data_IF_140763403694
#
_entry.id   IF_140763403694
#
_cell.length_a   1.000
_cell.length_b   1.000
_cell.length_c   1.000
_cell.angle_alpha   90.00
_cell.angle_beta   90.00
_cell.angle_gamma   90.00
#
_symmetry.space_group_name_H-M   'P 1'
#
loop_
_entity.id
_entity.type
_entity.pdbx_description
1 polymer ?
#
# COMPACT_ATOMS: atom_id res chain seq x y z
N UNK A 1 -1.34 -25.85 2.07
CA UNK A 1 -1.74 -25.45 1.01
C UNK A 1 -0.46 -24.45 0.12
N UNK A 2 0.00 -25.34 -1.21
CA UNK A 2 1.22 -24.96 -2.17
C UNK A 2 0.57 -23.48 -2.88
N UNK A 3 1.26 -23.01 -2.87
CA UNK A 3 1.50 -21.38 -3.39
C UNK A 3 1.56 -21.27 -4.92
N UNK A 4 0.30 -21.16 -6.01
CA UNK A 4 0.36 -21.41 -7.21
C UNK A 4 1.02 -20.32 -8.14
N UNK A 5 1.97 -20.77 -8.92
CA UNK A 5 2.87 -20.40 -9.81
C UNK A 5 2.56 -20.21 -11.29
N UNK A 6 2.48 -19.77 -12.41
CA UNK A 6 2.99 -19.77 -13.90
C UNK A 6 4.18 -19.56 -14.48
N UNK A 7 4.26 -20.51 -15.41
CA UNK A 7 5.68 -20.45 -16.43
C UNK A 7 5.54 -20.88 -17.91
N UNK A 8 6.57 -21.07 -18.54
CA UNK A 8 6.55 -21.43 -19.53
C UNK A 8 7.55 -23.03 -19.36
N UNK A 9 7.41 -23.74 -19.61
CA UNK A 9 7.79 -25.00 -19.37
C UNK A 9 8.53 -25.98 -20.33
N UNK A 10 8.04 -26.35 -21.00
CA UNK A 10 8.33 -27.28 -22.21
C UNK A 10 7.77 -27.65 -23.66
N UNK A 11 8.34 -28.03 -25.03
CA UNK A 11 7.49 -27.91 -26.50
C UNK A 11 6.97 -29.20 -26.13
N UNK A 12 6.13 -29.14 -27.03
CA UNK A 12 5.44 -30.35 -27.22
C UNK A 12 5.73 -31.59 -27.47
N UNK A 13 7.21 -31.53 -27.87
CA UNK A 13 8.58 -32.45 -28.08
C UNK A 13 8.80 -33.17 -26.66
N UNK A 14 8.86 -32.54 -25.65
CA UNK A 14 9.70 -32.81 -24.56
C UNK A 14 10.92 -31.70 -24.73
N UNK A 15 11.18 -31.24 -25.53
CA UNK A 15 12.50 -30.23 -25.74
C UNK A 15 12.45 -28.84 -25.47
N UNK A 16 13.26 -28.49 -26.27
CA UNK A 16 13.60 -26.69 -26.06
C UNK A 16 12.94 -25.56 -27.27
N UNK A 17 12.64 -26.55 -28.19
CA UNK A 17 11.84 -25.90 -29.45
C UNK A 17 10.94 -26.71 -29.70
N UNK A 18 9.64 -26.03 -30.06
CA UNK A 18 8.56 -26.66 -30.32
C UNK A 18 7.87 -25.68 -31.33
N UNK A 19 6.54 -26.66 -32.11
CA UNK A 19 5.49 -25.31 -32.94
C UNK A 19 5.09 -24.29 -32.60
N UNK A 20 4.90 -23.33 -32.94
CA UNK A 20 4.23 -22.07 -32.40
C UNK A 20 3.01 -22.41 -31.93
N UNK A 21 2.46 -21.47 -30.91
CA UNK A 21 1.36 -22.46 -29.94
C UNK A 21 1.10 -22.84 -29.10
N UNK A 22 0.37 -23.49 -28.33
CA UNK A 22 0.28 -24.72 -27.20
C UNK A 22 -0.22 -26.10 -27.76
N UNK A 23 0.23 -26.42 -27.83
CA UNK A 23 0.25 -27.86 -28.51
C UNK A 23 -0.29 -29.23 -27.62
N UNK A 24 -0.09 -28.69 -26.18
CA UNK A 24 -0.36 -29.60 -25.62
C UNK A 24 -1.10 -29.60 -24.13
N UNK A 25 -1.81 -28.02 -24.50
CA UNK A 25 -2.50 -27.40 -23.60
C UNK A 25 -1.48 -27.51 -21.74
N UNK A 26 -0.31 -27.68 -21.88
CA UNK A 26 0.42 -26.97 -20.89
C UNK A 26 2.33 -26.83 -21.26
N UNK A 27 2.30 -26.22 -22.34
CA UNK A 27 3.42 -25.60 -22.83
C UNK A 27 3.98 -24.07 -21.80
N UNK A 28 2.41 -23.53 -21.63
CA UNK A 28 3.20 -22.50 -20.56
C UNK A 28 1.64 -22.48 -19.59
N UNK A 29 2.05 -22.81 -18.37
CA UNK A 29 1.13 -23.28 -17.60
C UNK A 29 1.02 -22.69 -16.22
N UNK A 30 0.24 -23.16 -15.54
CA UNK A 30 0.15 -23.46 -13.71
C UNK A 30 -0.17 -23.89 -12.62
N UNK A 31 0.73 -23.89 -12.05
CA UNK A 31 0.99 -25.21 -11.25
C UNK A 31 1.40 -24.90 -10.05
N UNK A 32 1.65 -25.68 -9.13
CA UNK A 32 2.24 -25.47 -7.49
C UNK A 32 3.97 -25.18 -7.82
N UNK A 33 4.01 -24.03 -6.44
CA UNK A 33 5.27 -23.93 -6.55
C UNK A 33 6.05 -25.15 -6.45
N UNK A 34 6.99 -25.32 -6.68
CA UNK A 34 7.82 -26.28 -6.53
C UNK A 34 9.66 -25.76 -6.28
N UNK A 35 10.49 -26.84 -5.48
CA UNK A 35 11.90 -26.77 -5.64
C UNK A 35 12.65 -27.27 -6.91
N UNK A 36 12.97 -25.54 -7.54
CA UNK A 36 13.89 -26.34 -9.05
C UNK A 36 15.48 -25.96 -8.86
N UNK A 37 15.98 -26.05 -7.38
CA UNK A 37 16.84 -25.37 -7.48
C UNK A 37 17.41 -23.28 -7.45
N UNK A 38 15.94 -22.76 -6.98
CA UNK A 38 16.13 -21.29 -7.10
C UNK A 38 16.67 -20.97 -5.65
N UNK A 39 17.82 -19.59 -6.59
CA UNK A 39 18.75 -18.98 -5.55
C UNK A 39 18.74 -17.42 -5.07
N UNK A 40 16.96 -16.87 -6.15
CA UNK A 40 16.87 -15.66 -5.50
C UNK A 40 15.38 -15.76 -5.98
N UNK A 41 14.74 -14.41 -5.24
CA UNK A 41 13.24 -14.81 -4.93
C UNK A 41 13.50 -12.41 -5.45
N UNK A 42 13.06 -12.29 -6.70
CA UNK A 42 12.71 -10.86 -7.14
C UNK A 42 11.61 -10.39 -6.81
N UNK A 43 11.32 -9.28 -6.09
CA UNK A 43 10.22 -8.88 -5.58
C UNK A 43 9.44 -7.58 -5.86
N UNK A 44 8.77 -7.23 -6.43
CA UNK A 44 8.80 -5.99 -7.12
C UNK A 44 7.74 -5.18 -5.90
N UNK A 45 8.25 -3.79 -5.89
CA UNK A 45 7.56 -3.21 -4.39
C UNK A 45 6.75 -2.66 -5.07
N UNK A 46 6.28 -1.97 -6.50
CA UNK A 46 5.28 -1.71 -6.57
C UNK A 46 4.11 -3.08 -6.50
N UNK A 47 3.33 -3.05 -5.94
CA UNK A 47 1.94 -3.96 -5.41
C UNK A 47 0.89 -4.02 -6.52
N UNK A 48 0.91 -2.64 -7.35
CA UNK A 48 0.00 -2.47 -7.81
C UNK A 48 0.40 -3.41 -9.88
N UNK A 49 2.28 -3.09 -9.72
CA UNK A 49 2.22 -3.73 -10.68
C UNK A 49 2.68 -5.48 -10.77
N UNK A 50 2.91 -5.91 -9.51
CA UNK A 50 3.00 -6.70 -9.37
C UNK A 50 1.72 -7.88 -9.47
N UNK A 51 0.70 -7.19 -8.99
CA UNK A 51 -0.59 -8.02 -9.26
C UNK A 51 -0.75 -7.86 -10.77
N UNK A 52 -0.67 -6.58 -11.55
CA UNK A 52 -0.82 -6.98 -12.73
C UNK A 52 0.03 -7.82 -13.47
N UNK A 53 1.06 -8.16 -13.12
CA UNK A 53 2.38 -8.79 -13.73
C UNK A 53 1.46 -10.71 -13.63
N UNK A 54 1.02 -10.52 -12.40
CA UNK A 54 0.36 -12.05 -12.08
C UNK A 54 -0.40 -11.98 -12.86
N UNK A 55 -1.81 -11.37 -13.41
CA UNK A 55 -2.77 -11.37 -13.78
C UNK A 55 -2.40 -11.49 -14.84
N UNK A 56 -1.51 -10.82 -15.67
CA UNK A 56 -1.15 -11.08 -17.55
C UNK A 56 -0.57 -12.03 -17.63
N UNK A 57 0.47 -12.94 -16.90
CA UNK A 57 1.48 -14.21 -17.16
C UNK A 57 0.17 -15.16 -16.68
N UNK A 58 -0.55 -15.04 -16.07
CA UNK A 58 -2.25 -16.11 -16.00
C UNK A 58 -2.85 -16.24 -16.97
N UNK A 59 -2.92 -15.11 -17.61
CA UNK A 59 -3.69 -14.70 -18.65
C UNK A 59 -3.03 -15.57 -20.27
N UNK A 60 -1.82 -15.19 -20.18
CA UNK A 60 -0.79 -16.01 -21.13
C UNK A 60 -0.95 -17.33 -21.07
N UNK A 61 -0.84 -17.93 -19.43
CA UNK A 61 -0.89 -19.53 -19.37
C UNK A 61 -2.04 -20.73 -19.55
N UNK A 62 -3.23 -19.58 -20.05
CA UNK A 62 -4.67 -19.94 -20.40
C UNK A 62 -4.77 -19.26 -21.73
N UNK A 63 -3.68 -19.36 -22.23
CA UNK A 63 -4.00 -18.62 -23.97
C UNK A 63 -3.65 -20.16 -24.82
N UNK A 64 -4.38 -20.73 -25.67
CA UNK A 64 -3.89 -21.96 -26.66
C UNK A 64 -2.84 -20.87 -27.58
N UNK A 65 -2.96 -20.02 -27.93
CA UNK A 65 -2.32 -19.39 -28.86
C UNK A 65 -0.71 -19.40 -28.06
N UNK A 66 -0.42 -19.17 -27.35
CA UNK A 66 1.16 -19.32 -27.04
C UNK A 66 1.71 -20.75 -26.19
N UNK A 67 2.73 -20.89 -26.86
CA UNK A 67 3.40 -22.26 -26.76
C UNK A 67 4.99 -22.22 -26.41
N UNK A 68 5.93 -23.41 -25.93
CA UNK A 68 6.93 -22.91 -25.99
C UNK A 68 8.10 -23.08 -26.81
N UNK A 69 8.89 -22.08 -27.12
CA UNK A 69 9.94 -22.37 -28.14
C UNK A 69 11.45 -21.22 -27.39
N UNK A 70 12.27 -22.04 -27.63
CA UNK A 70 13.38 -21.21 -27.15
C UNK A 70 14.23 -20.33 -28.56
N UNK A 71 14.34 -20.89 -29.52
CA UNK A 71 14.46 -20.50 -31.04
C UNK A 71 14.24 -19.18 -31.89
N UNK A 72 12.58 -19.29 -31.66
CA UNK A 72 11.47 -18.50 -31.41
C UNK A 72 10.85 -17.59 -30.45
N UNK A 73 11.50 -17.55 -29.61
CA UNK A 73 10.99 -17.06 -27.82
C UNK A 73 10.19 -15.43 -27.40
N UNK A 74 11.15 -14.91 -29.02
CA UNK A 74 10.29 -13.44 -29.20
C UNK A 74 9.12 -13.30 -29.73
N UNK A 75 8.56 -13.64 -30.55
CA UNK A 75 7.19 -14.33 -31.04
C UNK A 75 6.24 -13.61 -30.43
N UNK A 76 6.01 -14.29 -28.84
CA UNK A 76 5.36 -13.88 -28.11
C UNK A 76 5.30 -12.18 -27.58
N UNK A 77 6.54 -11.77 -27.44
CA UNK A 77 6.84 -10.29 -27.41
C UNK A 77 6.59 -9.60 -28.16
N UNK A 78 6.44 -10.15 -29.80
CA UNK A 78 6.16 -9.45 -31.10
C UNK A 78 4.61 -9.35 -30.98
N UNK A 79 3.64 -10.30 -30.99
CA UNK A 79 2.42 -10.83 -30.91
C UNK A 79 1.52 -9.94 -30.02
N UNK A 80 2.03 -9.56 -28.91
CA UNK A 80 1.63 -8.76 -27.30
C UNK A 80 1.69 -7.23 -28.02
N UNK A 81 2.98 -7.10 -28.23
CA UNK A 81 3.45 -5.65 -28.58
C UNK A 81 2.29 -4.95 -29.89
N UNK A 82 1.92 -5.99 -30.69
CA UNK A 82 1.31 -5.47 -31.89
C UNK A 82 0.10 -5.41 -31.48
N UNK A 83 -0.52 -5.72 -30.37
CA UNK A 83 -1.52 -5.79 -29.71
C UNK A 83 -1.99 -4.13 -28.83
N UNK A 84 -0.94 -3.98 -28.76
CA UNK A 84 -0.65 -2.31 -27.75
C UNK A 84 -0.39 -2.76 -25.58
N UNK A 85 0.37 -4.07 -26.10
CA UNK A 85 0.02 -4.58 -24.40
C UNK A 85 -1.15 -4.69 -23.59
N UNK A 86 -2.10 -4.67 -24.40
CA UNK A 86 -3.31 -5.26 -23.97
C UNK A 86 -3.82 -6.90 -23.02
N UNK A 87 -5.01 -6.59 -22.97
CA UNK A 87 -5.00 -8.17 -22.04
C UNK A 87 -4.38 -9.40 -22.92
N UNK A 88 -3.59 -10.07 -22.89
CA UNK A 88 -2.88 -11.19 -23.28
C UNK A 88 -3.73 -12.72 -24.15
N UNK A 89 -4.85 -12.05 -22.83
CA UNK A 89 -5.88 -13.43 -23.66
C UNK A 89 -6.51 -12.89 -25.27
N UNK A 90 -6.15 -11.59 -25.86
CA UNK A 90 -6.15 -11.54 -27.07
C UNK A 90 -5.54 -11.49 -28.06
N UNK A 91 -4.48 -12.74 -27.87
CA UNK A 91 -3.48 -12.95 -29.02
C UNK A 91 -4.19 -13.61 -29.58
N UNK A 92 -4.47 -13.76 -31.09
CA UNK A 92 -4.97 -14.56 -31.16
C UNK A 92 -3.98 -15.55 -32.57
N UNK A 93 -2.76 -15.19 -32.23
CA UNK A 93 -1.42 -15.41 -33.49
C UNK A 93 -0.43 -16.55 -32.76
N UNK A 94 -0.47 -17.82 -33.24
CA UNK A 94 0.59 -18.43 -32.51
C UNK A 94 1.80 -18.10 -32.32
N UNK A 95 2.30 -18.33 -31.51
CA UNK A 95 3.61 -17.64 -30.99
C UNK A 95 4.07 -18.56 -29.79
N UNK A 96 5.35 -18.13 -29.49
CA UNK A 96 6.47 -18.95 -28.76
C UNK A 96 6.97 -18.07 -27.44
N UNK A 97 7.22 -18.77 -26.66
CA UNK A 97 8.32 -18.02 -25.10
C UNK A 97 9.27 -18.61 -24.72
N UNK A 98 9.94 -18.86 -24.22
CA UNK A 98 10.76 -19.18 -22.87
C UNK A 98 10.27 -19.18 -21.67
N UNK A 99 10.93 -19.34 -20.64
CA UNK A 99 10.82 -19.00 -19.17
C UNK A 99 11.37 -17.72 -18.97
N UNK A 100 12.01 -17.45 -19.28
CA UNK A 100 12.89 -15.82 -19.10
C UNK A 100 12.27 -14.81 -19.96
N UNK A 101 12.05 -15.22 -21.38
CA UNK A 101 11.15 -14.16 -22.43
C UNK A 101 9.75 -13.72 -21.85
N UNK A 102 8.76 -14.90 -21.01
CA UNK A 102 7.91 -14.63 -20.58
C UNK A 102 7.60 -14.05 -19.22
N UNK A 103 8.92 -13.69 -18.56
CA UNK A 103 8.87 -13.17 -17.64
C UNK A 103 9.38 -11.25 -17.79
N UNK A 104 9.84 -11.48 -18.47
CA UNK A 104 10.58 -10.08 -19.40
C UNK A 104 9.01 -9.48 -20.18
N UNK A 105 8.31 -9.90 -20.89
CA UNK A 105 7.00 -9.76 -21.59
C UNK A 105 6.15 -9.58 -20.72
N UNK A 106 6.22 -10.21 -19.85
CA UNK A 106 5.33 -9.47 -18.69
C UNK A 106 5.55 -8.62 -17.73
N UNK A 107 7.39 -8.18 -17.72
CA UNK A 107 7.38 -6.95 -16.57
C UNK A 107 7.57 -5.51 -17.49
N UNK A 108 7.85 -5.94 -19.00
CA UNK A 108 7.74 -5.03 -19.88
C UNK A 108 6.21 -4.48 -20.14
N UNK A 109 4.96 -5.15 -20.16
CA UNK A 109 4.06 -4.85 -20.43
C UNK A 109 3.21 -4.50 -18.95
N UNK A 110 3.74 -3.95 -17.66
CA UNK A 110 3.45 -2.99 -16.60
C UNK A 110 4.77 -1.77 -17.03
N UNK A 111 5.09 -1.36 -18.03
CA UNK A 111 5.94 -0.48 -18.00
C UNK A 111 7.90 -0.12 -17.63
N UNK A 112 7.80 -1.60 -17.23
CA UNK A 112 9.40 -1.91 -16.84
C UNK A 112 10.03 -1.60 -18.21
N UNK A 113 11.47 -0.89 -18.56
CA UNK A 113 11.91 -0.75 -19.41
C UNK A 113 13.49 -1.58 -18.97
N UNK A 114 13.40 -2.77 -19.60
CA UNK A 114 14.77 -3.56 -19.81
C UNK A 114 14.06 -4.68 -21.17
N UNK A 115 15.38 -5.31 -20.76
CA UNK A 115 15.34 -5.59 -22.64
C UNK A 115 14.25 -7.10 -22.46
N UNK A 116 13.50 -6.92 -23.65
CA UNK A 116 13.17 -8.45 -23.93
C UNK A 116 13.73 -9.33 -24.56
N UNK A 117 15.24 -9.32 -24.51
CA UNK A 117 16.29 -10.61 -25.12
C UNK A 117 16.70 -11.20 -23.52
N UNK A 118 16.61 -10.46 -22.05
CA UNK A 118 16.35 -11.18 -21.17
C UNK A 118 16.76 -12.57 -20.95
N UNK A 119 17.55 -13.63 -20.61
CA UNK A 119 17.79 -14.83 -20.21
C UNK A 119 17.37 -14.71 -18.23
N UNK A 120 17.47 -16.01 -17.75
CA UNK A 120 17.73 -16.48 -16.53
C UNK A 120 18.76 -15.87 -15.67
N UNK A 121 20.01 -15.68 -16.27
CA UNK A 121 21.30 -15.09 -15.95
C UNK A 121 21.18 -13.59 -15.85
N UNK A 122 20.52 -13.04 -16.77
CA UNK A 122 20.47 -11.69 -16.50
C UNK A 122 19.63 -10.65 -16.06
N UNK A 123 18.21 -11.82 -15.84
CA UNK A 123 16.74 -11.24 -14.99
C UNK A 123 17.60 -10.40 -14.08
N UNK A 124 17.93 -10.79 -12.92
CA UNK A 124 18.26 -10.35 -11.83
C UNK A 124 18.98 -8.63 -11.69
N UNK A 125 20.00 -8.67 -12.40
CA UNK A 125 20.53 -7.41 -13.22
C UNK A 125 19.65 -6.43 -13.77
N UNK A 126 18.89 -7.23 -14.46
CA UNK A 126 18.12 -6.24 -15.36
C UNK A 126 16.82 -5.45 -14.67
N UNK A 127 16.25 -6.13 -13.54
CA UNK A 127 14.93 -5.88 -12.56
C UNK A 127 15.48 -5.33 -11.46
N UNK A 128 16.82 -5.43 -11.04
CA UNK A 128 17.61 -5.18 -9.95
C UNK A 128 17.72 -3.22 -10.29
N UNK A 129 18.63 -3.26 -11.42
CA UNK A 129 18.41 -1.83 -12.27
C UNK A 129 17.27 -1.21 -12.38
N UNK A 130 16.03 -1.42 -12.48
CA UNK A 130 15.04 -0.70 -12.71
C UNK A 130 14.84 0.48 -11.24
N UNK A 131 15.69 0.12 -9.79
CA UNK A 131 15.37 0.58 -8.85
C UNK A 131 13.70 0.09 -7.97
N UNK A 132 13.01 -0.94 -8.90
CA UNK A 132 11.54 -1.23 -8.27
C UNK A 132 11.50 -3.01 -7.50
N UNK A 133 12.86 -3.33 -7.68
CA UNK A 133 12.87 -5.14 -7.49
C UNK A 133 13.42 -4.76 -6.23
N UNK A 134 13.01 -5.93 -5.08
CA UNK A 134 13.61 -5.99 -3.90
C UNK A 134 14.39 -7.68 -3.93
N UNK A 135 15.96 -7.87 -3.63
CA UNK A 135 16.42 -8.86 -4.35
C UNK A 135 16.12 -9.94 -2.89
N UNK A 136 16.03 -11.22 -3.14
CA UNK A 136 15.83 -12.00 -1.38
C UNK A 136 16.34 -13.43 -1.92
N UNK A 137 17.17 -13.33 -1.02
CA UNK A 137 17.96 -14.69 -1.05
C UNK A 137 18.36 -15.78 -0.01
N UNK A 138 17.38 -15.41 1.10
CA UNK A 138 17.34 -16.20 2.38
C UNK A 138 16.68 -17.39 1.60
N UNK A 139 17.16 -18.28 2.50
CA UNK A 139 16.28 -20.04 2.64
C UNK A 139 15.06 -19.40 3.00
N UNK A 140 14.50 -18.55 3.61
CA UNK A 140 12.92 -18.51 4.11
C UNK A 140 12.06 -18.25 2.76
N UNK A 141 12.62 -17.68 1.85
CA UNK A 141 12.27 -17.03 0.33
C UNK A 141 12.49 -18.11 -0.67
N UNK A 142 13.48 -18.39 -0.61
CA UNK A 142 14.05 -19.21 -1.50
C UNK A 142 13.70 -21.07 -1.52
N UNK A 143 13.60 -21.69 -0.27
CA UNK A 143 13.29 -23.22 -0.37
C UNK A 143 11.94 -23.33 0.10
N UNK A 144 10.88 -22.25 -0.25
CA UNK A 144 9.47 -22.47 0.31
C UNK A 144 8.86 -21.63 -0.05
N UNK A 145 7.46 -21.58 -0.29
CA UNK A 145 6.18 -20.96 -0.79
C UNK A 145 5.88 -19.67 0.63
N UNK A 146 5.75 -20.44 1.46
CA UNK A 146 5.56 -20.02 2.66
C UNK A 146 5.25 -18.43 2.64
N UNK A 147 6.52 -17.30 2.31
CA UNK A 147 6.52 -16.63 2.33
C UNK A 147 6.26 -15.41 0.73
N UNK A 148 5.92 -16.58 0.09
CA UNK A 148 5.63 -15.96 -1.39
C UNK A 148 4.48 -14.83 -1.26
N UNK A 149 4.43 -13.85 -2.59
CA UNK A 149 4.18 -12.37 -2.24
C UNK A 149 3.18 -12.70 -4.22
N UNK A 150 2.24 -12.36 -4.43
CA UNK A 150 2.26 -12.21 -5.63
C UNK A 150 2.88 -11.60 -6.45
N UNK A 151 3.21 -11.95 -7.77
CA UNK A 151 4.20 -11.33 -8.67
C UNK A 151 5.27 -11.70 -8.19
N UNK A 152 5.79 -12.24 -7.17
CA UNK A 152 7.04 -12.52 -7.37
C UNK A 152 8.04 -13.50 -7.82
N UNK A 153 8.82 -12.80 -8.49
CA UNK A 153 9.59 -13.66 -9.65
C UNK A 153 10.49 -14.75 -8.83
N UNK A 154 10.51 -16.13 -9.20
CA UNK A 154 11.37 -16.83 -8.46
C UNK A 154 12.21 -17.75 -9.06
N UNK A 155 13.40 -17.39 -9.18
CA UNK A 155 14.53 -17.43 -10.04
C UNK A 155 15.77 -18.38 -9.43
N UNK A 156 15.93 -19.44 -10.18
CA UNK A 156 17.26 -20.01 -10.64
C UNK A 156 18.12 -19.43 -12.02
N UNK A 157 19.06 -18.47 -11.34
CA UNK A 157 19.82 -17.72 -12.85
C UNK A 157 20.84 -18.58 -13.72
N UNK A 158 20.39 -19.89 -13.90
CA UNK A 158 21.21 -20.99 -14.85
C UNK A 158 20.30 -21.46 -15.66
N UNK A 159 19.05 -22.15 -14.58
CA UNK A 159 18.05 -23.21 -15.54
C UNK A 159 16.66 -22.32 -15.49
N UNK A 160 16.10 -21.97 -15.22
CA UNK A 160 14.94 -21.81 -14.84
C UNK A 160 13.81 -20.38 -13.76
N UNK A 161 12.75 -19.82 -14.33
CA UNK A 161 12.44 -18.86 -13.11
C UNK A 161 10.33 -19.04 -13.64
N UNK A 162 9.68 -19.03 -12.80
CA UNK A 162 8.75 -18.93 -11.96
C UNK A 162 7.72 -17.69 -11.61
N UNK A 163 6.80 -17.66 -11.91
CA UNK A 163 6.07 -16.04 -10.74
C UNK A 163 5.20 -16.61 -10.08
N UNK A 164 5.09 -16.45 -8.78
CA UNK A 164 3.85 -16.78 -8.25
C UNK A 164 2.72 -15.93 -8.26
N UNK A 165 1.65 -16.76 -8.12
CA UNK A 165 0.09 -15.95 -8.62
C UNK A 165 -0.27 -15.74 -7.23
N UNK A 166 -0.18 -16.06 -5.94
CA UNK A 166 -0.68 -15.87 -5.02
C UNK A 166 0.28 -15.83 -4.07
N UNK A 167 -0.14 -15.05 -2.53
CA UNK A 167 0.26 -15.02 -1.64
C UNK A 167 0.48 -16.31 -0.96
N UNK A 168 2.02 -16.49 -0.15
CA UNK A 168 1.91 -17.45 0.47
C UNK A 168 1.43 -18.09 2.13
N UNK A 169 1.18 -18.88 2.54
CA UNK A 169 0.46 -18.98 4.08
C UNK A 169 0.78 -17.74 4.87
N UNK A 170 2.21 -17.62 5.29
CA UNK A 170 2.44 -16.71 6.14
C UNK A 170 2.30 -15.49 6.11
N UNK A 171 2.10 -15.42 4.80
CA UNK A 171 2.04 -13.90 4.20
C UNK A 171 0.33 -13.37 4.56
N UNK A 172 -0.44 -14.44 3.83
CA UNK A 172 -1.95 -14.32 4.16
C UNK A 172 -1.98 -14.03 6.13
N UNK A 173 -1.81 -15.03 6.89
CA UNK A 173 -1.84 -14.93 8.20
C UNK A 173 -1.64 -13.27 8.76
N UNK A 174 -0.33 -12.86 8.54
CA UNK A 174 0.25 -11.83 8.66
C UNK A 174 -0.99 -10.91 8.03
N UNK A 175 -1.17 -11.10 6.78
CA UNK A 175 -2.64 -9.90 6.64
C UNK A 175 -3.97 -9.85 7.45
N UNK A 176 -4.22 -10.79 7.52
CA UNK A 176 -5.13 -11.30 8.32
C UNK A 176 -5.29 -10.94 9.88
N UNK A 177 -4.15 -10.69 10.47
CA UNK A 177 -3.96 -9.88 11.63
C UNK A 177 -3.46 -8.56 11.74
N UNK A 178 -3.58 -8.23 10.49
CA UNK A 178 -3.64 -6.46 9.98
C UNK A 178 -4.64 -5.94 10.56
N UNK A 179 -4.85 -5.07 11.80
CA UNK A 179 -5.80 -4.38 11.59
C UNK A 179 -6.50 -3.22 10.64
N UNK A 180 -7.49 -3.01 10.83
CA UNK A 180 -7.99 -1.93 9.76
C UNK A 180 -7.07 -0.78 10.21
N UNK A 181 -7.01 0.07 9.42
CA UNK A 181 -6.24 2.04 9.63
C UNK A 181 -6.94 2.85 10.70
N UNK A 182 -8.07 2.21 10.72
CA UNK A 182 -9.06 3.01 11.75
C UNK A 182 -9.08 2.47 13.36
N UNK A 183 -8.83 1.48 13.10
CA UNK A 183 -9.08 0.70 14.68
C UNK A 183 -7.23 0.97 15.09
N UNK A 184 -6.24 0.98 14.51
CA UNK A 184 -5.17 1.09 15.12
C UNK A 184 -4.90 2.70 14.97
N UNK A 185 -5.51 3.65 14.44
CA UNK A 185 -5.71 5.37 14.43
C UNK A 185 -6.31 5.04 16.12
N UNK A 186 -7.10 4.33 16.46
CA UNK A 186 -7.83 4.68 18.09
C UNK A 186 -6.95 4.06 18.79
N UNK A 187 -6.16 3.27 18.20
CA UNK A 187 -5.12 2.33 19.67
C UNK A 187 -4.04 3.24 19.56
N UNK A 188 -3.80 4.32 18.57
CA UNK A 188 -2.58 4.79 18.91
C UNK A 188 -3.11 6.43 19.90
N UNK A 189 -4.31 6.57 19.59
CA UNK A 189 -5.12 8.16 20.32
C UNK A 189 -5.26 7.29 21.79
N UNK A 190 -4.93 6.29 22.09
CA UNK A 190 -5.61 5.25 23.09
C UNK A 190 -4.07 5.01 23.70
N UNK A 191 -2.68 5.72 23.30
CA UNK A 191 -1.69 5.09 23.92
C UNK A 191 -0.90 3.93 23.52
N UNK A 192 -1.53 3.05 23.35
CA UNK A 192 -1.19 1.45 22.75
C UNK A 192 0.18 1.28 22.06
N UNK A 193 0.19 2.20 21.24
CA UNK A 193 1.41 2.03 20.75
C UNK A 193 2.54 3.11 20.14
N UNK A 194 2.98 3.39 22.09
CA UNK A 194 3.94 4.18 22.15
C UNK A 194 4.11 5.50 21.26
N UNK A 195 5.47 6.14 21.42
CA UNK A 195 5.85 7.50 20.62
C UNK A 195 6.81 7.06 19.38
N UNK A 196 6.49 7.74 18.51
CA UNK A 196 8.17 7.68 17.50
C UNK A 196 9.39 8.03 17.87
N UNK A 197 10.37 7.16 17.51
CA UNK A 197 10.29 6.67 16.53
C UNK A 197 9.71 4.87 16.49
N UNK A 198 9.61 4.28 17.39
CA UNK A 198 9.31 3.06 17.65
C UNK A 198 7.74 2.56 17.50
N UNK A 199 6.83 3.44 17.49
CA UNK A 199 5.94 3.54 17.08
C UNK A 199 5.89 3.31 15.39
N UNK A 200 6.29 3.79 14.62
CA UNK A 200 7.00 3.83 13.31
C UNK A 200 7.53 2.01 13.25
N UNK A 201 8.43 1.77 13.83
CA UNK A 201 9.02 0.10 13.81
C UNK A 201 7.86 -0.28 13.86
N UNK A 202 6.98 -0.61 14.87
CA UNK A 202 6.18 -1.23 15.84
C UNK A 202 5.07 -1.57 14.48
N UNK A 203 4.57 -0.64 13.68
CA UNK A 203 3.57 -0.63 11.97
C UNK A 203 4.16 -0.88 11.21
N UNK A 204 5.35 -0.81 10.86
CA UNK A 204 6.23 -1.39 10.14
C UNK A 204 6.28 -3.22 10.01
N UNK A 205 6.79 -3.72 11.62
CA UNK A 205 6.43 -4.93 11.80
C UNK A 205 5.44 -5.71 11.76
N UNK A 206 3.84 -4.91 12.10
CA UNK A 206 2.36 -5.43 12.30
C UNK A 206 2.17 -5.00 10.75
N UNK A 207 2.86 -4.96 9.83
CA UNK A 207 2.42 -5.32 8.11
C UNK A 207 2.09 -3.75 7.55
N UNK A 208 2.32 -2.49 7.57
CA UNK A 208 1.69 -1.14 7.38
C UNK A 208 2.82 -1.04 6.73
N UNK A 209 2.30 -0.44 5.32
CA UNK A 209 3.33 0.28 4.29
C UNK A 209 3.68 1.78 4.86
N UNK A 210 4.69 2.37 3.82
CA UNK A 210 5.19 3.56 4.15
C UNK A 210 3.66 4.43 4.44
N UNK A 211 2.86 3.81 3.02
CA UNK A 211 1.96 5.02 2.50
C UNK A 211 0.66 5.00 3.77
N UNK A 212 0.49 3.76 4.07
CA UNK A 212 -0.47 3.10 5.28
C UNK A 212 -0.12 3.71 6.86
N UNK A 213 1.24 4.01 6.95
CA UNK A 213 1.84 4.34 8.08
C UNK A 213 1.50 6.33 7.69
N UNK A 214 1.74 6.55 6.72
CA UNK A 214 1.29 8.28 6.32
C UNK A 214 0.22 8.60 6.47
N UNK A 215 -1.01 7.94 6.22
CA UNK A 215 -2.33 7.75 6.45
C UNK A 215 -2.52 8.01 7.84
N UNK A 216 -1.96 6.69 8.61
CA UNK A 216 -2.20 6.35 10.01
C UNK A 216 -1.83 7.96 11.07
N UNK A 217 -0.60 8.37 10.49
CA UNK A 217 -0.06 9.81 10.97
C UNK A 217 -1.13 10.90 11.04
N UNK A 218 -1.99 11.15 9.58
CA UNK A 218 -2.30 11.65 8.77
C UNK A 218 -3.83 12.18 10.20
N UNK A 219 -4.74 10.87 9.96
CA UNK A 219 -5.77 10.85 10.71
C UNK A 219 -5.79 10.89 12.41
N UNK A 220 -4.65 10.61 12.92
CA UNK A 220 -4.20 10.67 14.76
C UNK A 220 -3.61 12.63 14.69
N UNK A 221 -3.33 12.85 13.59
CA UNK A 221 -2.54 14.17 13.91
C UNK A 221 -4.10 15.15 13.57
N UNK A 222 -5.70 15.04 12.83
CA UNK A 222 -6.20 15.35 13.04
C UNK A 222 -7.39 15.05 14.49
N UNK A 223 -7.30 13.61 14.66
CA UNK A 223 -8.02 13.62 16.07
C UNK A 223 -7.46 14.42 17.64
N UNK A 224 -6.21 14.03 17.42
CA UNK A 224 -5.61 15.05 18.29
C UNK A 224 -5.61 16.61 18.20
N UNK A 225 -5.42 16.78 17.11
CA UNK A 225 -6.06 18.11 16.73
C UNK A 225 -7.07 18.84 17.66
N UNK A 226 -8.13 17.85 17.11
CA UNK A 226 -9.74 18.29 17.57
C UNK A 226 -9.87 18.19 19.61
N UNK A 227 -8.93 16.82 19.24
CA UNK A 227 -9.16 16.78 21.03
C UNK A 227 -8.33 18.06 21.84
N UNK A 228 -7.51 18.38 21.56
CA UNK A 228 -6.53 19.84 21.94
C UNK A 228 -8.11 21.17 22.18
N UNK A 229 -8.49 21.13 20.56
CA UNK A 229 -9.60 22.13 20.52
C UNK A 229 -10.76 22.12 21.62
N UNK A 230 -11.21 20.78 22.20
CA UNK A 230 -11.91 20.32 22.91
C UNK A 230 -11.65 20.47 24.66
N UNK A 231 -10.54 21.03 24.73
CA UNK A 231 -9.60 20.28 26.30
C UNK A 231 -9.96 21.66 26.62
N UNK A 232 -10.80 22.18 27.82
CA UNK A 232 -10.78 22.92 28.51
C UNK A 232 -9.36 23.53 29.56
N UNK A 233 -9.17 24.92 28.69
CA UNK A 233 -7.75 26.12 28.85
C UNK A 233 -8.09 26.27 30.52
N UNK A 234 -8.90 26.59 31.08
CA UNK A 234 -8.96 27.20 32.47
C UNK A 234 -10.63 27.70 32.55
N UNK A 235 -10.87 27.17 33.86
CA UNK A 235 -12.16 28.04 34.29
C UNK A 235 -12.26 29.65 35.03
N UNK A 236 -13.18 30.31 34.91
CA UNK A 236 -13.40 31.16 35.96
C UNK A 236 -14.83 31.56 36.07
N UNK A 237 -14.80 32.65 37.10
CA UNK A 237 -16.33 32.95 37.17
C UNK A 237 -16.62 34.55 36.94
N UNK A 238 -17.76 34.72 36.21
CA UNK A 238 -18.32 36.06 35.96
C UNK A 238 -18.37 37.09 37.01
N UNK A 239 -17.98 38.19 36.83
CA UNK A 239 -17.16 39.18 38.17
C UNK A 239 -18.03 40.77 37.51
N UNK A 240 -18.41 40.43 36.63
CA UNK A 240 -19.60 41.96 36.06
C UNK A 240 -20.73 41.70 36.83
N UNK A 241 -21.06 43.18 37.71
CA UNK A 241 -22.13 42.80 38.23
C UNK A 241 -23.44 43.01 37.82
N UNK A 242 -23.45 43.29 36.76
CA UNK A 242 -24.44 43.54 35.76
C UNK A 242 -24.75 42.53 34.68
N UNK A 243 -24.46 41.60 34.97
CA UNK A 243 -23.91 39.93 34.26
C UNK A 243 -22.82 40.71 33.21
N UNK A 244 -22.94 39.36 32.07
CA UNK A 244 -21.50 39.45 30.99
C UNK A 244 -22.02 39.18 30.36
N UNK A 245 -22.03 39.74 28.85
CA UNK A 245 -22.70 39.24 27.20
C UNK A 245 -21.62 37.90 26.45
N UNK A 246 -22.66 37.02 26.40
CA UNK A 246 -21.91 36.31 25.23
C UNK A 246 -22.08 36.63 24.12
N UNK A 247 -21.46 36.56 23.18
CA UNK A 247 -21.02 37.51 22.28
C UNK A 247 -21.00 36.06 20.68
N UNK A 248 -21.41 36.64 19.58
CA UNK A 248 -21.19 35.61 18.27
C UNK A 248 -19.81 35.23 18.36
N UNK A 249 -19.13 36.39 17.97
CA UNK A 249 -17.52 36.91 18.10
C UNK A 249 -17.07 37.18 19.33
N UNK A 250 -15.61 37.38 19.43
CA UNK A 250 -14.02 37.91 20.20
C UNK A 250 -14.73 39.82 19.66
N UNK A 251 -16.02 40.40 20.19
CA UNK A 251 -15.87 42.03 19.93
C UNK A 251 -17.35 42.43 20.87
N UNK A 252 -17.13 43.44 21.22
CA UNK A 252 -18.10 43.92 21.86
C UNK A 252 -19.02 44.47 20.76
N UNK A 253 -18.81 44.92 19.33
CA UNK A 253 -19.88 45.04 18.80
C UNK A 253 -20.29 43.79 17.84
N UNK A 254 -20.20 42.64 18.06
CA UNK A 254 -20.46 41.48 18.07
C UNK A 254 -21.99 41.27 18.48
N UNK A 255 -22.83 40.34 17.64
CA UNK A 255 -24.24 40.04 17.81
C UNK A 255 -24.29 39.03 19.07
N UNK A 256 -25.20 39.63 20.05
CA UNK A 256 -25.41 39.76 21.60
C UNK A 256 -26.43 37.83 21.89
N UNK A 257 -25.78 37.09 22.05
CA UNK A 257 -26.51 36.24 22.03
C UNK A 257 -27.65 35.62 23.27
N UNK A 258 -26.82 36.09 24.53
CA UNK A 258 -27.34 35.58 25.87
C UNK A 258 -26.34 36.75 26.93
N UNK A 259 -26.88 36.74 28.10
CA UNK A 259 -26.02 37.26 29.29
C UNK A 259 -26.22 36.40 30.20
N UNK A 260 -24.58 35.96 30.81
CA UNK A 260 -24.71 35.48 31.90
C UNK A 260 -24.59 36.18 33.41
N UNK A 261 -25.35 35.58 34.26
CA UNK A 261 -25.19 36.44 35.72
C UNK A 261 -23.93 36.50 36.59
N UNK A 262 -23.82 37.72 37.26
CA UNK A 262 -22.72 37.60 38.24
C UNK A 262 -22.58 35.90 38.73
N UNK A 263 -21.69 35.65 38.97
CA UNK A 263 -21.24 34.32 39.69
C UNK A 263 -21.12 33.35 38.74
N UNK A 264 -21.81 33.47 37.71
CA UNK A 264 -21.82 32.24 36.66
C UNK A 264 -20.21 31.62 36.82
N UNK A 265 -19.71 30.32 36.79
CA UNK A 265 -18.72 29.78 36.45
C UNK A 265 -18.85 29.50 34.89
N UNK A 266 -17.72 30.04 34.24
CA UNK A 266 -17.54 29.87 32.40
C UNK A 266 -16.33 28.80 32.23
N UNK A 267 -15.85 28.08 31.54
CA UNK A 267 -15.16 27.06 30.97
C UNK A 267 -14.45 27.53 29.46
N UNK A 268 -13.24 28.50 29.37
CA UNK A 268 -12.67 28.59 28.30
C UNK A 268 -12.12 27.34 27.87
N UNK A 269 -12.17 27.78 26.76
CA UNK A 269 -11.57 26.16 25.55
C UNK A 269 -10.65 27.25 24.47
N UNK A 270 -10.65 28.30 24.27
CA UNK A 270 -9.85 28.99 23.41
C UNK A 270 -10.03 30.70 24.14
N UNK A 271 -8.52 31.39 23.46
CA UNK A 271 -8.56 32.60 23.95
C UNK A 271 -8.80 33.71 22.18
N UNK A 272 -9.31 34.24 21.95
CA UNK A 272 -9.44 34.96 20.79
C UNK A 272 -9.05 36.58 21.12
N UNK A 273 -7.80 37.57 20.41
CA UNK A 273 -7.42 38.45 20.53
C UNK A 273 -8.58 39.64 19.99
N UNK A 274 -8.81 41.01 20.67
CA UNK A 274 -9.11 41.77 19.44
C UNK A 274 -8.46 43.19 20.13
N UNK A 275 -7.72 43.60 19.00
CA UNK A 275 -6.68 44.10 19.47
C UNK A 275 -6.05 43.89 20.81
N UNK A 276 -6.15 44.60 22.20
CA UNK A 276 -5.17 44.08 23.17
C UNK A 276 -6.14 43.55 23.97
N UNK A 277 -7.49 43.12 23.94
CA UNK A 277 -8.37 42.54 24.52
C UNK A 277 -8.61 41.05 24.62
N UNK A 278 -8.40 40.45 25.03
CA UNK A 278 -8.79 39.24 25.18
C UNK A 278 -10.38 38.51 25.33
N UNK A 279 -10.89 38.19 24.88
CA UNK A 279 -11.81 37.09 24.71
C UNK A 279 -12.26 35.42 24.91
N UNK A 280 -12.10 34.86 25.88
CA UNK A 280 -12.74 33.50 26.33
C UNK A 280 -13.84 32.73 25.05
N UNK A 281 -13.37 32.05 24.83
CA UNK A 281 -14.32 30.99 23.76
C UNK A 281 -15.06 30.35 24.87
N UNK A 282 -16.26 29.86 25.27
CA UNK A 282 -16.93 29.47 26.24
C UNK A 282 -17.69 28.07 26.07
N UNK A 283 -17.74 27.98 24.22
CA UNK A 283 -18.44 26.73 24.04
C UNK A 283 -17.79 25.87 23.24
N UNK A 284 -17.48 24.76 23.21
CA UNK A 284 -16.80 23.74 22.23
C UNK A 284 -16.82 23.71 20.76
N UNK A 285 -18.09 24.20 20.64
CA UNK A 285 -18.21 23.84 18.85
C UNK A 285 -19.17 25.08 18.43
N UNK A 286 -19.70 25.94 19.43
CA UNK A 286 -20.19 26.71 18.59
C UNK A 286 -19.30 28.42 18.84
N UNK A 287 -19.73 29.42 17.85
CA UNK A 287 -19.13 30.37 18.24
C UNK A 287 -19.92 31.37 19.67
N UNK A 288 -19.27 31.38 20.61
CA UNK A 288 -19.46 32.06 21.59
C UNK A 288 -18.23 32.84 22.60
N UNK A 289 -18.54 34.04 22.63
CA UNK A 289 -17.15 34.45 23.45
C UNK A 289 -17.99 35.64 24.30
N UNK A 290 -16.97 35.42 25.55
CA UNK A 290 -17.35 36.71 26.38
C UNK A 290 -15.96 37.23 26.95
N UNK A 291 -16.01 38.65 27.08
CA UNK A 291 -14.63 39.46 27.46
C UNK A 291 -14.15 39.18 28.42
N UNK A 292 -12.52 38.64 28.84
CA UNK A 292 -11.92 37.86 29.65
C UNK A 292 -11.73 39.22 30.28
N UNK A 293 -11.84 40.13 30.36
CA UNK A 293 -11.84 41.58 31.21
C UNK A 293 -12.70 41.29 32.68
N UNK A 294 -13.70 40.56 32.43
CA UNK A 294 -14.59 40.40 33.26
C UNK A 294 -15.21 39.23 33.48
N UNK A 295 -14.14 38.03 33.82
CA UNK A 295 -14.07 37.07 34.12
C UNK A 295 -12.66 36.27 35.13
N UNK A 296 -12.65 36.05 36.58
CA UNK A 296 -12.20 35.83 37.27
C UNK A 296 -11.31 34.49 37.13
N UNK A 297 -10.61 34.17 37.09
CA UNK A 297 -9.99 32.40 36.94
C UNK A 297 -10.36 32.02 38.24
N UNK A 298 -10.34 31.01 38.11
CA UNK A 298 -10.55 29.97 39.50
C UNK A 298 -9.78 28.91 39.18
N UNK A 299 -9.17 28.76 40.34
CA UNK A 299 -8.38 27.42 40.31
C UNK A 299 -8.86 26.02 40.34
#
# INVERSE_FOLDING_TARGET
MTVKCAWAAISETGGINGRKGDQTGGEVRIGNWYYFGQNVVLRCKDRAKAKKMAENIKAIANNPHVGYGQSDRLTLYNAWRAVGWANPAKIAVDCNTDCSQLISDVCISVGYDISPTNWTGSLKSALKGTGDFQVLTAAKWTQSSDYCEVGDIILNEQTHVIMALENGPKVKAQKAQKKSISAVVQEIVEGKWGVDPNRTARLKAAGYTTAEIAKIRDKVTAIMNEKQKQTPLKKGKVIATAGLNVRADASQFAKKLMALPYGTTVTCYGVKMNGQDPWWKIDKTRSEYVSARYVKVVK
#
